data_IF_358053428971
#
_entry.id   IF_358053428971
#
_cell.length_a   1.000
_cell.length_b   1.000
_cell.length_c   1.000
_cell.angle_alpha   90.00
_cell.angle_beta   90.00
_cell.angle_gamma   90.00
#
_symmetry.space_group_name_H-M   'P 1'
#
loop_
_entity.id
_entity.type
_entity.pdbx_description
1 polymer ?
#
# COMPACT_ATOMS: atom_id res chain seq x y z
N UNK A 1 -12.12 -30.59 -14.86
CA UNK A 1 -11.19 -29.96 -14.85
C UNK A 1 -11.86 -28.64 -15.67
N UNK A 2 -12.15 -27.27 -15.03
CA UNK A 2 -12.32 -26.35 -15.41
C UNK A 2 -11.49 -25.15 -16.14
N UNK A 3 -11.36 -25.41 -17.33
CA UNK A 3 -10.20 -24.44 -17.76
C UNK A 3 -10.97 -22.85 -17.63
N UNK A 4 -10.48 -21.95 -16.34
CA UNK A 4 -10.86 -20.55 -16.39
C UNK A 4 -10.27 -20.01 -17.59
N UNK A 5 -11.10 -19.88 -18.64
CA UNK A 5 -10.40 -18.50 -19.77
C UNK A 5 -10.88 -17.00 -19.49
N UNK A 6 -9.63 -16.48 -19.11
CA UNK A 6 -9.25 -15.31 -19.00
C UNK A 6 -10.16 -14.68 -19.80
N UNK A 7 -10.94 -13.64 -19.25
CA UNK A 7 -11.73 -12.73 -19.98
C UNK A 7 -11.01 -11.95 -20.56
N UNK A 8 -10.98 -12.20 -21.90
CA UNK A 8 -10.31 -11.43 -23.42
C UNK A 8 -11.57 -10.35 -23.45
N UNK A 9 -10.79 -9.40 -22.80
CA UNK A 9 -11.38 -8.05 -23.14
C UNK A 9 -11.46 -7.09 -23.88
N UNK A 10 -12.28 -7.68 -25.31
CA UNK A 10 -12.77 -6.97 -26.77
C UNK A 10 -11.99 -5.96 -26.92
N UNK A 11 -11.30 -7.12 -28.25
CA UNK A 11 -10.40 -6.45 -28.85
C UNK A 11 -11.16 -5.55 -30.01
N UNK A 12 -11.21 -4.47 -29.69
CA UNK A 12 -12.30 -3.31 -30.99
C UNK A 12 -10.51 -3.06 -31.75
N UNK A 13 -10.09 -2.72 -32.82
CA UNK A 13 -9.05 -2.69 -33.51
C UNK A 13 -8.53 -1.61 -32.74
N UNK A 14 -7.08 -1.61 -32.20
CA UNK A 14 -6.00 -0.65 -31.19
C UNK A 14 -5.34 0.13 -32.37
N UNK A 15 -6.19 1.14 -32.79
CA UNK A 15 -5.27 2.08 -33.20
C UNK A 15 -4.47 2.81 -32.42
N UNK A 16 -2.63 3.03 -32.97
CA UNK A 16 -1.74 3.47 -32.42
C UNK A 16 -2.25 5.04 -32.10
N UNK A 17 -2.45 5.53 -30.79
CA UNK A 17 -2.24 7.19 -30.60
C UNK A 17 -1.30 8.12 -30.92
N UNK A 18 -0.21 7.34 -31.25
CA UNK A 18 1.09 7.84 -31.86
C UNK A 18 0.97 7.99 -33.22
N UNK A 19 0.86 7.00 -34.09
CA UNK A 19 1.01 7.18 -35.27
C UNK A 19 -0.36 6.63 -36.05
N UNK A 20 -0.96 6.51 -35.62
CA UNK A 20 -2.65 6.34 -35.53
C UNK A 20 -3.09 5.08 -36.89
N UNK A 21 -1.77 3.98 -37.00
CA UNK A 21 -1.41 2.91 -37.49
C UNK A 21 -2.83 1.66 -36.47
N UNK A 22 -3.57 0.01 -37.37
CA UNK A 22 -4.24 -0.55 -36.77
C UNK A 22 -2.96 -1.41 -36.34
N UNK A 23 -1.71 -1.15 -35.93
CA UNK A 23 -0.86 -2.74 -35.78
C UNK A 23 0.11 -2.09 -34.38
N UNK A 24 -1.14 -2.11 -33.33
CA UNK A 24 -1.12 -2.39 -31.37
C UNK A 24 -1.11 -3.72 -31.57
N UNK A 25 0.19 -4.65 -30.79
CA UNK A 25 0.09 -5.93 -30.85
C UNK A 25 -0.01 -5.85 -29.13
N UNK A 26 -0.28 -6.81 -28.47
CA UNK A 26 -0.30 -6.99 -27.07
C UNK A 26 1.08 -8.16 -26.77
N UNK A 27 2.13 -7.56 -26.32
CA UNK A 27 3.11 -8.02 -26.05
C UNK A 27 3.63 -7.82 -24.26
N UNK A 28 4.33 -8.76 -23.74
CA UNK A 28 4.96 -9.08 -22.44
C UNK A 28 6.46 -8.52 -22.67
N UNK A 29 6.78 -7.78 -21.68
CA UNK A 29 7.94 -7.22 -21.61
C UNK A 29 8.38 -7.08 -19.73
N UNK A 30 9.77 -6.92 -19.79
CA UNK A 30 10.37 -7.11 -18.33
C UNK A 30 10.66 -5.70 -18.71
N UNK A 31 10.68 -4.82 -17.49
CA UNK A 31 11.19 -3.51 -17.03
C UNK A 31 11.84 -3.04 -15.92
N UNK A 32 12.90 -2.59 -15.47
CA UNK A 32 12.99 -1.95 -14.13
C UNK A 32 12.18 -0.34 -13.99
N UNK A 33 11.69 -0.64 -13.04
CA UNK A 33 10.56 0.63 -12.56
C UNK A 33 10.84 1.36 -10.84
N UNK A 34 10.97 2.16 -10.95
CA UNK A 34 11.19 3.11 -9.43
C UNK A 34 9.34 3.23 -9.18
N UNK A 35 9.25 2.64 -7.79
CA UNK A 35 7.69 2.56 -7.40
C UNK A 35 7.96 3.57 -6.00
N UNK A 36 7.40 4.43 -5.76
CA UNK A 36 7.23 5.08 -4.58
C UNK A 36 6.19 4.66 -3.53
N UNK A 37 6.75 4.18 -2.44
CA UNK A 37 5.60 3.20 -1.74
C UNK A 37 6.32 3.43 -0.02
N UNK A 38 5.08 4.16 0.76
CA UNK A 38 5.60 4.43 2.17
C UNK A 38 6.46 5.59 2.12
N UNK A 39 6.52 6.49 1.36
CA UNK A 39 7.06 7.56 1.06
C UNK A 39 8.80 7.37 0.45
N UNK A 40 9.21 6.37 0.81
CA UNK A 40 10.42 5.66 0.10
C UNK A 40 10.62 5.41 -1.63
N UNK A 41 11.47 5.59 -2.26
CA UNK A 41 11.44 5.22 -3.27
C UNK A 41 11.90 3.48 -3.86
N UNK A 42 11.37 2.69 -4.28
CA UNK A 42 11.72 1.35 -4.46
C UNK A 42 12.06 0.90 -6.25
N UNK A 43 13.47 0.31 -6.29
CA UNK A 43 13.86 0.12 -7.90
C UNK A 43 13.62 -1.25 -7.77
N UNK A 44 12.15 -1.81 -8.86
CA UNK A 44 12.13 -3.45 -8.99
C UNK A 44 12.08 -3.60 -10.47
N UNK A 45 12.45 -4.57 -10.33
CA UNK A 45 11.98 -5.46 -11.60
C UNK A 45 10.45 -5.71 -12.18
N UNK A 46 9.96 -5.53 -12.53
CA UNK A 46 8.44 -6.24 -13.22
C UNK A 46 8.42 -6.72 -14.95
N UNK A 47 8.77 -8.41 -14.26
CA UNK A 47 9.05 -9.58 -15.12
C UNK A 47 7.12 -9.60 -15.56
N UNK A 48 7.47 -9.90 -16.56
CA UNK A 48 6.62 -10.29 -17.60
C UNK A 48 5.18 -9.65 -18.00
N UNK A 49 5.62 -7.87 -18.10
CA UNK A 49 4.26 -7.00 -17.50
C UNK A 49 3.78 -6.96 -18.98
N UNK A 50 1.93 -7.17 -18.71
CA UNK A 50 1.40 -7.21 -20.01
C UNK A 50 1.51 -6.02 -20.55
N UNK A 51 1.87 -5.30 -21.40
CA UNK A 51 1.47 -4.27 -22.62
C UNK A 51 1.23 -4.59 -24.03
N UNK A 52 0.85 -3.31 -24.33
CA UNK A 52 0.50 -3.21 -25.54
C UNK A 52 1.71 -2.23 -26.78
N UNK A 53 2.34 -2.49 -28.01
CA UNK A 53 3.21 -2.41 -28.64
C UNK A 53 2.88 -2.15 -30.23
N UNK A 54 2.95 -0.59 -30.38
CA UNK A 54 2.84 -1.13 -32.02
C UNK A 54 3.61 -1.17 -32.91
N UNK A 55 3.84 -2.15 -34.02
CA UNK A 55 4.57 -2.42 -34.63
C UNK A 55 5.38 -1.27 -35.93
N UNK A 56 4.62 -0.91 -35.87
CA UNK A 56 4.75 0.49 -36.97
C UNK A 56 5.79 1.26 -36.69
N UNK A 57 5.41 1.58 -34.80
CA UNK A 57 6.55 3.03 -34.76
C UNK A 57 7.04 2.93 -33.11
N UNK A 58 6.62 1.78 -32.23
CA UNK A 58 7.18 1.17 -31.34
C UNK A 58 6.81 1.39 -30.17
N UNK A 59 5.60 2.63 -30.00
CA UNK A 59 4.77 3.36 -28.70
C UNK A 59 4.49 2.21 -28.23
N UNK A 60 4.68 2.36 -27.18
CA UNK A 60 4.13 1.31 -26.12
C UNK A 60 3.65 1.99 -25.10
N UNK A 61 2.17 1.14 -24.39
CA UNK A 61 0.66 1.59 -23.73
C UNK A 61 0.49 0.78 -22.95
N UNK A 62 0.51 1.06 -21.34
CA UNK A 62 0.51 0.25 -20.76
C UNK A 62 -1.79 0.27 -19.84
N UNK A 63 -1.63 -1.24 -19.64
CA UNK A 63 -3.36 -1.22 -18.73
C UNK A 63 -2.93 -1.85 -17.04
N UNK A 64 -4.72 -2.03 -17.34
CA UNK A 64 -5.13 -2.24 -15.73
C UNK A 64 -4.00 -3.56 -15.35
N UNK A 65 -3.90 -4.74 -16.24
CA UNK A 65 -3.26 -5.47 -15.99
C UNK A 65 -1.68 -5.33 -15.88
N UNK A 66 -1.08 -4.43 -16.50
CA UNK A 66 0.27 -3.65 -16.49
C UNK A 66 0.17 -3.40 -14.81
N UNK A 67 -0.70 -2.24 -14.10
CA UNK A 67 -0.85 -2.13 -13.05
C UNK A 67 -0.54 -3.26 -12.18
N UNK A 68 -1.36 -4.02 -12.24
CA UNK A 68 -1.26 -4.85 -11.19
C UNK A 68 -0.43 -5.95 -11.07
N UNK A 69 0.27 -6.09 -12.11
CA UNK A 69 1.89 -7.09 -12.49
C UNK A 69 2.88 -5.68 -11.44
N UNK A 70 2.76 -4.55 -11.40
CA UNK A 70 3.77 -3.66 -10.60
C UNK A 70 3.72 -4.07 -9.38
N UNK A 71 2.09 -3.56 -9.02
CA UNK A 71 1.82 -4.20 -7.66
C UNK A 71 2.17 -5.70 -7.06
N UNK A 72 2.51 -6.91 -7.26
CA UNK A 72 2.55 -8.01 -7.61
C UNK A 72 3.97 -8.06 -7.28
N UNK A 73 4.69 -7.22 -7.90
CA UNK A 73 6.36 -7.20 -8.21
C UNK A 73 6.49 -6.62 -6.80
N UNK A 74 5.73 -5.49 -6.39
CA UNK A 74 5.96 -4.57 -5.46
C UNK A 74 5.59 -5.46 -3.89
N UNK A 75 4.72 -6.03 -3.84
CA UNK A 75 4.56 -6.69 -3.15
C UNK A 75 5.52 -8.00 -2.58
N UNK A 76 5.72 -8.63 -3.77
CA UNK A 76 7.37 -9.67 -3.69
C UNK A 76 8.48 -9.12 -3.13
N UNK A 77 8.77 -7.64 -4.05
CA UNK A 77 10.25 -7.17 -3.37
C UNK A 77 10.08 -6.32 -1.80
N UNK A 78 9.07 -6.18 -1.29
CA UNK A 78 8.79 -5.83 -0.21
C UNK A 78 8.84 -6.85 0.97
N UNK A 79 8.26 -8.14 0.51
CA UNK A 79 7.62 -9.53 1.87
C UNK A 79 6.34 -9.51 2.19
N UNK A 80 5.30 -8.66 1.41
CA UNK A 80 4.15 -8.34 1.81
C UNK A 80 3.35 -9.29 1.60
N UNK A 81 2.31 -10.14 1.78
CA UNK A 81 1.37 -10.61 1.61
C UNK A 81 0.50 -10.71 0.41
N UNK A 82 0.60 -11.38 -0.45
CA UNK A 82 -0.38 -11.11 -1.46
C UNK A 82 -1.84 -11.11 -1.81
N UNK A 83 -2.26 -10.48 -2.56
CA UNK A 83 -4.13 -10.44 -2.86
C UNK A 83 -4.56 -11.92 -2.29
N UNK A 84 -4.18 -12.75 -2.86
CA UNK A 84 -4.60 -14.05 -2.57
C UNK A 84 -4.14 -15.10 -1.31
N UNK A 85 -2.61 -14.65 -1.12
CA UNK A 85 -2.83 -14.92 0.54
C UNK A 85 -3.59 -14.61 1.78
N UNK A 86 -3.86 -13.30 1.22
CA UNK A 86 -4.68 -12.44 2.33
C UNK A 86 -6.16 -13.43 2.24
N UNK A 87 -6.27 -13.11 1.34
CA UNK A 87 -8.04 -13.39 0.42
C UNK A 87 -8.40 -15.53 1.01
N UNK A 88 -7.16 -15.80 1.12
CA UNK A 88 -7.36 -17.65 1.50
C UNK A 88 -7.25 -17.88 2.87
N UNK A 89 -5.98 -16.85 3.54
CA UNK A 89 -6.41 -16.88 5.18
C UNK A 89 -7.19 -16.49 5.98
N UNK A 90 -7.93 -15.33 5.13
CA UNK A 90 -9.06 -15.25 5.43
C UNK A 90 -10.57 -15.82 5.11
N UNK A 91 -10.06 -16.66 4.10
CA UNK A 91 -11.77 -17.90 4.21
C UNK A 91 -11.20 -19.02 4.64
N UNK A 92 -9.82 -19.37 4.91
CA UNK A 92 -9.67 -20.35 6.01
C UNK A 92 -10.23 -20.28 7.47
N UNK A 93 -10.68 -19.06 7.75
CA UNK A 93 -11.12 -18.59 9.32
C UNK A 93 -11.86 -18.49 9.04
N UNK A 94 -12.70 -19.25 8.09
CA UNK A 94 -14.53 -18.71 7.58
C UNK A 94 -15.47 -17.30 8.01
N UNK A 95 -14.15 -16.02 8.02
CA UNK A 95 -14.94 -14.70 7.92
C UNK A 95 -15.10 -14.28 7.15
N UNK A 96 -16.27 -12.91 6.99
CA UNK A 96 -16.26 -12.34 5.91
C UNK A 96 -15.28 -11.03 5.85
N UNK A 97 -14.51 -10.29 4.55
CA UNK A 97 -14.39 -9.27 4.88
C UNK A 97 -14.90 -8.51 5.53
N UNK A 98 -16.44 -8.04 6.15
CA UNK A 98 -16.54 -6.87 6.84
C UNK A 98 -16.02 -7.37 8.20
N UNK A 99 -15.81 -9.04 8.80
CA UNK A 99 -15.65 -9.17 9.64
C UNK A 99 -13.81 -9.38 9.62
N UNK A 100 -12.85 -9.40 9.26
CA UNK A 100 -12.17 -9.21 9.28
C UNK A 100 -11.16 -7.84 9.04
N UNK A 101 -12.26 -6.77 8.40
CA UNK A 101 -11.91 -5.10 8.79
C UNK A 101 -12.68 -4.64 9.82
N UNK A 102 -13.36 -5.29 10.57
CA UNK A 102 -14.33 -4.64 11.64
C UNK A 102 -12.83 -5.07 13.05
N UNK A 103 -11.84 -6.68 12.77
CA UNK A 103 -10.91 -7.15 13.84
C UNK A 103 -9.86 -6.56 13.74
N UNK A 104 -9.21 -6.22 12.52
CA UNK A 104 -7.98 -5.46 12.03
C UNK A 104 -8.50 -3.83 12.39
N UNK A 105 -9.68 -3.26 12.62
CA UNK A 105 -9.74 -1.76 12.95
C UNK A 105 -9.41 -0.72 11.46
N UNK A 106 -9.97 -1.56 10.24
CA UNK A 106 -9.98 -0.69 9.44
C UNK A 106 -11.26 -0.92 8.47
N UNK A 107 -11.21 -0.16 7.38
CA UNK A 107 -12.34 0.06 6.46
C UNK A 107 -12.61 -0.93 5.57
N UNK A 108 -13.67 -1.47 5.56
CA UNK A 108 -14.08 -2.52 4.36
C UNK A 108 -13.53 -3.03 3.26
N UNK A 109 -13.54 -1.64 2.35
CA UNK A 109 -12.90 -1.09 1.70
C UNK A 109 -11.55 -1.39 1.17
N UNK A 110 -11.03 -1.14 2.69
CA UNK A 110 -8.99 -1.49 2.38
C UNK A 110 -9.02 -2.94 2.36
N UNK A 111 -9.44 -3.72 2.81
CA UNK A 111 -9.79 -5.42 2.80
C UNK A 111 -9.80 -5.72 1.53
N UNK A 112 -11.43 -5.17 0.78
CA UNK A 112 -11.81 -5.56 -0.15
C UNK A 112 -10.58 -4.82 -1.87
N UNK A 113 -9.59 -3.97 -1.25
CA UNK A 113 -8.48 -3.36 -2.74
C UNK A 113 -7.45 -4.34 -2.42
N UNK A 114 -7.08 -4.94 -1.00
CA UNK A 114 -5.99 -5.34 -0.71
C UNK A 114 -6.26 -7.24 -1.30
N UNK A 115 -7.41 -8.03 -1.00
CA UNK A 115 -7.53 -9.43 -1.58
C UNK A 115 -8.11 -8.81 -3.10
N UNK A 116 -8.54 -7.86 -4.60
CA UNK A 116 -8.63 -7.60 -5.11
C UNK A 116 -7.25 -7.38 -5.92
N UNK A 117 -6.16 -7.09 -5.37
CA UNK A 117 -4.60 -6.50 -5.68
C UNK A 117 -4.41 -5.10 -6.12
N UNK A 118 -5.72 -4.16 -5.47
CA UNK A 118 -5.80 -3.01 -6.28
C UNK A 118 -5.36 -1.78 -5.33
N UNK A 119 -4.75 -2.48 -4.12
CA UNK A 119 -4.01 -1.77 -3.10
C UNK A 119 -2.95 -2.40 -2.53
N UNK A 120 -1.74 -2.39 -2.50
CA UNK A 120 -0.70 -2.50 -1.79
C UNK A 120 -1.12 -1.95 -0.24
N UNK A 121 -1.17 -3.01 0.53
CA UNK A 121 -0.58 -2.93 1.92
C UNK A 121 -0.21 -1.98 2.45
N UNK A 122 -0.01 -1.07 3.89
CA UNK A 122 1.09 -0.68 4.41
C UNK A 122 1.80 -1.93 5.26
N UNK A 123 3.35 -1.78 6.10
CA UNK A 123 3.87 -2.79 6.16
C UNK A 123 3.04 -2.80 7.64
N UNK A 124 2.48 -1.97 8.02
CA UNK A 124 2.17 -2.13 9.66
C UNK A 124 0.81 -3.17 9.47
N UNK A 125 0.05 -2.84 8.77
CA UNK A 125 -1.22 -3.79 8.06
C UNK A 125 -1.00 -5.05 7.88
N UNK A 126 0.51 -5.19 7.13
CA UNK A 126 1.10 -6.91 6.77
C UNK A 126 1.42 -7.07 7.97
N UNK A 127 1.93 -6.93 8.77
CA UNK A 127 2.54 -7.72 10.09
C UNK A 127 1.04 -7.73 11.15
N UNK A 128 0.27 -6.79 11.07
CA UNK A 128 -1.21 -6.81 11.93
C UNK A 128 -2.03 -8.34 10.99
N UNK A 129 -2.17 -8.47 10.12
CA UNK A 129 -2.74 -9.26 9.24
C UNK A 129 -1.84 -11.10 9.66
N UNK A 130 -1.01 -10.54 9.22
CA UNK A 130 0.02 -12.08 9.30
C UNK A 130 0.00 -12.47 11.11
N UNK A 131 -0.02 -11.52 12.13
CA UNK A 131 -0.45 -11.80 13.23
C UNK A 131 -1.78 -12.14 13.56
N UNK A 132 -2.81 -11.85 13.18
CA UNK A 132 -4.59 -12.16 13.50
C UNK A 132 -4.49 -13.56 12.65
N UNK A 133 -3.68 -13.49 11.47
CA UNK A 133 -4.38 -14.67 10.93
C UNK A 133 -3.61 -16.17 11.27
N UNK A 134 -2.17 -15.68 11.89
CA UNK A 134 -1.21 -16.81 12.33
C UNK A 134 -1.23 -17.38 13.79
N UNK A 135 -2.55 -16.38 14.22
CA UNK A 135 -2.48 -16.57 16.34
C UNK A 135 -3.91 -16.35 16.63
N UNK A 136 -4.21 -17.55 17.07
CA UNK A 136 -5.52 -17.61 17.97
C UNK A 136 -5.35 -16.75 18.56
N UNK A 137 -4.38 -16.59 19.93
CA UNK A 137 -4.18 -15.80 21.31
C UNK A 137 -4.35 -13.81 20.54
N UNK A 138 -4.11 -13.96 19.73
CA UNK A 138 -4.33 -12.65 19.07
C UNK A 138 -5.77 -11.66 18.38
N UNK A 139 -6.31 -12.63 17.85
CA UNK A 139 -8.01 -13.05 17.87
C UNK A 139 -8.57 -13.01 19.11
N UNK A 140 -8.21 -13.71 19.73
CA UNK A 140 -8.78 -13.37 21.21
C UNK A 140 -8.16 -12.47 21.99
N UNK A 141 -7.18 -11.87 21.81
CA UNK A 141 -7.42 -10.85 22.61
C UNK A 141 -7.65 -9.22 21.79
N UNK A 142 -7.99 -9.24 20.15
CA UNK A 142 -9.00 -8.42 19.77
C UNK A 142 -10.18 -8.22 20.24
N UNK A 143 -10.97 -9.51 20.59
CA UNK A 143 -12.12 -9.73 21.06
C UNK A 143 -12.18 -9.30 22.50
N UNK A 144 -11.43 -9.47 23.26
CA UNK A 144 -11.05 -9.42 24.64
C UNK A 144 -11.40 -7.56 24.58
N UNK A 145 -10.14 -6.41 24.02
CA UNK A 145 -10.26 -5.04 23.48
C UNK A 145 -11.94 -4.72 23.31
N UNK A 146 -12.05 -5.41 21.87
CA UNK A 146 -13.99 -5.04 21.76
C UNK A 146 -14.81 -5.21 22.63
N UNK A 147 -14.78 -6.25 23.69
CA UNK A 147 -15.42 -6.21 24.78
C UNK A 147 -15.60 -4.87 26.06
N UNK A 148 -14.00 -3.93 25.03
CA UNK A 148 -13.90 -3.10 26.85
C UNK A 148 -13.59 -3.51 27.52
N UNK A 149 -12.38 -4.49 27.32
CA UNK A 149 -11.54 -5.37 28.18
C UNK A 149 -10.17 -4.71 28.41
N UNK A 150 -9.50 -3.86 29.52
CA UNK A 150 -8.16 -3.46 29.02
C UNK A 150 -7.42 -4.78 28.73
N UNK A 151 -6.50 -4.40 27.83
CA UNK A 151 -5.59 -5.36 27.03
C UNK A 151 -4.43 -4.99 27.98
N UNK A 152 -4.12 -6.47 28.60
CA UNK A 152 -2.89 -6.54 29.54
C UNK A 152 -1.90 -6.03 28.79
N UNK A 153 -1.41 -4.76 29.04
CA UNK A 153 0.11 -4.25 29.07
C UNK A 153 1.12 -4.62 30.01
N UNK A 154 1.71 -5.76 29.71
CA UNK A 154 2.97 -6.15 29.99
C UNK A 154 4.15 -5.52 30.39
N UNK A 155 4.40 -5.19 31.46
CA UNK A 155 5.75 -3.92 32.13
C UNK A 155 6.57 -5.14 31.88
N UNK A 156 6.47 -6.78 32.65
CA UNK A 156 7.38 -7.14 32.88
C UNK A 156 8.04 -7.92 31.76
N UNK A 157 8.92 -8.05 31.41
CA UNK A 157 9.24 -9.04 29.97
C UNK A 157 10.13 -9.64 30.27
N UNK A 158 9.81 -10.84 30.84
CA UNK A 158 10.56 -12.43 31.07
C UNK A 158 11.43 -11.94 29.38
N UNK A 159 12.46 -11.99 29.82
CA UNK A 159 13.82 -12.34 28.53
C UNK A 159 12.84 -12.73 27.31
N UNK A 160 12.39 -12.04 25.98
CA UNK A 160 12.20 -12.75 25.04
C UNK A 160 14.11 -13.37 24.40
N UNK A 161 14.03 -14.53 25.05
CA UNK A 161 15.49 -15.16 24.63
C UNK A 161 14.99 -15.94 22.85
N UNK A 162 15.57 -14.91 21.99
CA UNK A 162 15.49 -15.33 21.05
C UNK A 162 15.17 -16.86 20.20
N UNK A 163 14.08 -16.89 19.40
CA UNK A 163 13.98 -17.67 18.51
C UNK A 163 14.49 -16.50 16.80
N UNK A 164 15.72 -16.99 16.73
CA UNK A 164 16.79 -16.40 15.39
C UNK A 164 16.53 -18.01 14.23
N UNK A 165 16.04 -17.67 13.23
CA UNK A 165 15.44 -18.71 12.57
C UNK A 165 16.43 -19.18 11.80
N UNK A 166 16.59 -20.59 11.96
CA UNK A 166 18.10 -21.18 11.48
C UNK A 166 17.69 -21.29 9.59
N UNK A 167 18.80 -20.53 9.21
CA UNK A 167 18.89 -21.02 7.67
C UNK A 167 18.93 -19.71 6.57
N UNK A 168 19.88 -19.14 7.18
CA UNK A 168 20.08 -17.99 6.13
C UNK A 168 21.88 -17.99 6.35
N UNK A 169 22.20 -19.02 5.55
CA UNK A 169 23.55 -18.23 5.35
C UNK A 169 23.90 -17.70 4.10
N UNK A 170 24.50 -16.70 4.38
CA UNK A 170 25.14 -15.72 3.51
C UNK A 170 23.87 -14.60 3.47
N UNK A 171 24.82 -13.67 4.53
CA UNK A 171 24.75 -12.25 4.20
C UNK A 171 26.24 -10.87 4.25
N UNK A 172 26.31 -10.49 3.63
CA UNK A 172 28.09 -10.05 3.08
C UNK A 172 28.39 -8.93 4.65
N UNK A 173 29.27 -8.89 4.85
CA UNK A 173 29.79 -7.94 5.85
C UNK A 173 29.08 -6.53 5.77
N UNK A 174 28.67 -6.18 7.00
CA UNK A 174 28.23 -4.93 7.51
C UNK A 174 29.57 -3.96 8.32
N UNK A 175 30.52 -3.50 7.73
CA UNK A 175 31.13 -2.91 8.56
C UNK A 175 30.37 -1.89 9.24
N UNK A 176 29.89 -1.58 10.28
CA UNK A 176 29.45 -0.40 11.33
C UNK A 176 30.66 -0.01 12.10
N UNK A 177 31.41 1.17 11.46
CA UNK A 177 32.44 1.96 12.79
C UNK A 177 32.09 3.54 12.48
N UNK A 178 31.22 3.66 13.31
CA UNK A 178 30.82 5.08 13.41
C UNK A 178 30.02 5.56 14.65
N UNK A 179 30.94 5.68 15.81
CA UNK A 179 30.68 6.37 16.75
C UNK A 179 29.64 7.03 17.37
N UNK A 180 28.75 6.85 18.57
CA UNK A 180 27.87 7.70 19.58
C UNK A 180 28.38 8.72 19.84
N UNK A 181 27.29 9.51 20.04
CA UNK A 181 27.15 10.64 20.98
C UNK A 181 25.46 10.62 21.42
N UNK A 182 25.85 10.75 22.87
CA UNK A 182 24.91 11.04 23.82
C UNK A 182 24.57 12.15 24.11
N UNK A 183 23.02 12.54 23.74
CA UNK A 183 22.72 13.83 23.74
C UNK A 183 21.55 13.47 25.32
N UNK A 184 22.26 14.40 26.29
CA UNK A 184 22.13 15.05 27.60
C UNK A 184 21.47 16.27 27.69
N UNK A 185 19.93 16.66 27.69
CA UNK A 185 20.15 17.89 27.89
C UNK A 185 18.88 18.32 28.60
N UNK A 186 19.02 18.76 29.76
CA UNK A 186 17.83 19.42 30.79
C UNK A 186 16.54 20.47 30.28
N UNK A 187 15.37 20.55 30.95
CA UNK A 187 14.64 21.49 30.88
C UNK A 187 15.54 23.24 31.08
N UNK A 188 15.19 24.37 30.05
CA UNK A 188 15.08 25.36 30.50
C UNK A 188 13.69 26.37 29.32
N UNK A 189 13.10 27.12 30.77
CA UNK A 189 11.37 27.40 30.19
C UNK A 189 12.48 29.30 29.17
N UNK A 190 11.75 29.11 28.33
CA UNK A 190 12.10 30.74 27.68
C UNK A 190 11.41 30.84 26.67
N UNK A 191 10.43 31.34 26.19
CA UNK A 191 9.75 31.01 24.91
C UNK A 191 10.48 32.64 23.74
N UNK A 192 10.00 32.26 22.74
CA UNK A 192 10.09 33.64 22.11
C UNK A 192 8.38 34.01 21.31
N UNK A 193 7.98 35.44 21.53
CA UNK A 193 6.78 35.78 20.82
C UNK A 193 6.47 35.97 19.68
N UNK A 194 5.65 35.03 19.05
CA UNK A 194 4.96 35.09 17.58
C UNK A 194 4.02 36.02 17.27
N UNK A 195 4.52 37.06 17.06
CA UNK A 195 3.48 38.31 16.38
C UNK A 195 2.42 37.74 15.63
N UNK A 196 1.35 37.89 15.25
CA UNK A 196 0.68 37.51 14.60
C UNK A 196 0.22 39.24 14.02
N UNK A 197 0.52 38.88 12.73
CA UNK A 197 -0.21 40.29 11.72
C UNK A 197 -1.48 40.18 11.64
N UNK A 198 -2.20 40.40 11.30
CA UNK A 198 -3.49 41.10 11.56
C UNK A 198 -3.89 41.82 10.14
N UNK A 199 -4.44 41.41 9.05
CA UNK A 199 -5.26 42.06 8.27
C UNK A 199 -6.01 41.41 7.05
N UNK A 200 -7.20 41.85 7.00
CA UNK A 200 -8.24 43.09 7.57
C UNK A 200 -9.70 42.25 7.11
N UNK A 201 -10.74 42.46 8.14
CA UNK A 201 -12.14 42.26 7.64
C UNK A 201 -12.98 43.48 7.24
N UNK A 202 -13.62 43.70 6.64
CA UNK A 202 -14.00 44.55 6.20
C UNK A 202 -15.16 44.15 5.17
N UNK A 203 -16.71 43.95 5.88
CA UNK A 203 -18.37 43.86 5.32
C UNK A 203 -17.88 45.74 4.72
N UNK A 204 -19.32 45.53 3.98
CA UNK A 204 -20.58 46.27 4.21
C UNK A 204 -20.08 47.76 2.81
N UNK A 205 -21.06 47.82 1.89
CA UNK A 205 -21.28 49.01 1.78
C UNK A 205 -22.07 48.31 0.21
N UNK A 206 -23.54 47.71 -0.11
CA UNK A 206 -24.52 48.60 -0.51
C UNK A 206 -24.91 49.00 -1.72
N UNK A 207 -25.37 48.33 -2.53
CA UNK A 207 -26.89 47.98 -3.66
C UNK A 207 -26.41 49.60 -4.45
N UNK A 208 -26.90 48.81 -5.75
CA UNK A 208 -27.92 49.10 -6.42
C UNK A 208 -27.31 48.55 -8.25
N UNK A 209 -28.25 47.88 -8.87
CA UNK A 209 -29.60 48.01 -9.53
C UNK A 209 -29.72 47.54 -10.53
N UNK A 210 -30.76 46.36 -11.14
CA UNK A 210 -31.81 46.32 -12.02
C UNK A 210 -31.52 46.05 -13.41
N UNK A 211 -31.86 44.90 -13.91
CA UNK A 211 -32.11 44.96 -15.11
C UNK A 211 -32.21 45.70 -16.82
N UNK A 212 -31.35 44.77 -17.49
CA UNK A 212 -32.03 44.77 -18.92
C UNK A 212 -31.22 43.57 -20.23
N UNK A 213 -31.99 42.76 -20.73
CA UNK A 213 -32.54 42.66 -21.92
C UNK A 213 -31.64 42.60 -22.89
N UNK A 214 -31.59 41.67 -23.51
CA UNK A 214 -31.57 41.03 -25.17
C UNK A 214 -31.60 39.55 -25.10
#
# INVERSE_FOLDING_TARGET
MGESTANSGRSYPRTCTKCREKRVRSVVIDRPMDVKYEGRLHSIIVRGMPAERCENCGATTYGNDSDAAVDRALRKHLGLLMAEEIRDARQALGISQIELASAIRCAKESVCRWEGGLLVQSRAYDRLLRAYFGSPEVRELFLAIDRGEEAPIVVEAERFVGLVPVGVTNLPDFNLVGKGQVYSSSRSVGGPKLTIRGMGTSADLLKTGDSHAA
#
